data_IF_284088717948
#
_entry.id   IF_284088717948
#
_cell.length_a   1.000
_cell.length_b   1.000
_cell.length_c   1.000
_cell.angle_alpha   90.00
_cell.angle_beta   90.00
_cell.angle_gamma   90.00
#
_symmetry.space_group_name_H-M   'P 1'
#
loop_
_entity.id
_entity.type
_entity.pdbx_description
1 polymer ?
#
# COMPACT_ATOMS: atom_id res chain seq x y z
N UNK A 1 -12.16 27.85 14.72
CA UNK A 1 -11.88 27.84 13.31
C UNK A 1 -10.73 28.13 12.98
N UNK A 2 -10.03 29.42 14.02
CA UNK A 2 -8.18 29.23 13.50
C UNK A 2 -7.37 28.60 13.12
N UNK A 3 -7.14 27.21 14.81
CA UNK A 3 -6.57 26.21 14.55
C UNK A 3 -7.06 25.33 13.35
N UNK A 4 -7.98 25.14 12.62
CA UNK A 4 -8.44 24.44 11.55
C UNK A 4 -7.91 25.24 10.30
N UNK A 5 -7.80 26.21 10.51
CA UNK A 5 -7.27 27.38 8.84
C UNK A 5 -5.44 27.50 8.93
N UNK A 6 -4.83 27.21 10.35
CA UNK A 6 -3.38 27.12 10.28
C UNK A 6 -2.90 25.86 9.74
N UNK A 7 -3.83 24.42 9.91
CA UNK A 7 -3.22 23.28 8.89
C UNK A 7 -3.15 23.41 7.90
N UNK A 8 -3.87 24.27 7.17
CA UNK A 8 -3.51 24.13 5.78
C UNK A 8 -2.68 24.72 5.32
N UNK A 9 -2.10 26.04 6.03
CA UNK A 9 -1.40 27.82 5.88
C UNK A 9 0.47 27.17 6.28
N UNK A 10 0.39 25.89 6.94
CA UNK A 10 1.93 25.57 7.58
C UNK A 10 2.57 25.08 6.08
N UNK A 11 3.67 24.96 6.36
CA UNK A 11 4.23 24.21 5.05
C UNK A 11 3.92 22.18 5.32
N UNK A 12 4.05 21.57 5.06
CA UNK A 12 3.91 20.23 5.44
C UNK A 12 5.19 20.08 6.97
N UNK A 13 4.65 19.35 7.58
CA UNK A 13 6.27 18.96 8.79
C UNK A 13 7.19 17.94 8.24
N UNK A 14 6.43 17.24 6.55
CA UNK A 14 7.51 16.37 6.55
C UNK A 14 7.72 16.78 5.02
N UNK A 15 8.70 17.05 4.17
CA UNK A 15 9.20 16.90 2.95
C UNK A 15 8.54 16.03 1.52
N UNK A 16 7.50 16.55 0.82
CA UNK A 16 6.79 15.45 -0.10
C UNK A 16 8.31 14.76 -0.57
N UNK A 17 9.10 15.34 -1.11
CA UNK A 17 9.89 15.03 -2.49
C UNK A 17 11.14 13.92 -1.82
N UNK A 18 11.95 14.20 -0.66
CA UNK A 18 12.81 13.41 0.10
C UNK A 18 12.76 13.26 1.03
N UNK A 19 12.55 12.38 2.23
CA UNK A 19 12.24 12.80 4.19
C UNK A 19 12.71 11.04 4.37
N UNK A 20 13.69 11.03 4.90
CA UNK A 20 15.04 10.36 5.79
C UNK A 20 14.60 10.55 7.30
N UNK A 21 14.58 9.05 7.94
CA UNK A 21 15.00 9.06 9.36
C UNK A 21 16.54 9.24 9.84
N UNK A 22 17.05 9.78 10.41
CA UNK A 22 18.37 9.59 10.74
C UNK A 22 18.13 9.09 12.31
N UNK A 23 18.64 7.48 12.68
CA UNK A 23 18.61 7.24 14.02
C UNK A 23 19.90 7.44 14.48
N UNK A 24 20.68 8.13 15.28
CA UNK A 24 21.79 8.29 15.35
C UNK A 24 22.72 7.80 16.75
N UNK A 25 23.42 7.91 16.87
CA UNK A 25 24.65 7.49 17.84
C UNK A 25 26.01 8.48 18.03
N UNK A 26 26.10 8.71 18.93
CA UNK A 26 27.57 10.09 19.52
C UNK A 26 28.13 9.87 20.23
N UNK A 27 27.51 9.11 21.26
CA UNK A 27 28.83 8.93 22.16
C UNK A 27 29.01 7.55 22.56
N UNK A 28 30.51 6.76 22.50
CA UNK A 28 31.33 5.82 22.56
C UNK A 28 30.45 4.95 24.07
N UNK A 29 29.95 5.75 24.79
CA UNK A 29 29.01 4.68 25.89
C UNK A 29 27.57 4.03 25.62
N UNK A 30 26.87 5.05 24.29
CA UNK A 30 26.04 4.48 23.58
C UNK A 30 26.38 2.67 22.96
N UNK A 31 27.09 2.87 22.80
CA UNK A 31 27.66 1.40 22.04
C UNK A 31 27.23 0.16 23.00
N UNK A 32 27.60 0.48 24.76
CA UNK A 32 27.10 -0.71 25.42
C UNK A 32 25.65 -0.63 25.63
N UNK A 33 25.08 0.65 25.56
CA UNK A 33 23.48 0.69 25.67
C UNK A 33 22.78 -0.54 24.79
N UNK A 34 23.11 -1.71 24.89
CA UNK A 34 22.08 -2.38 23.58
C UNK A 34 20.73 -2.17 23.18
N UNK A 35 19.72 -1.72 24.36
CA UNK A 35 18.45 -1.78 23.92
C UNK A 35 18.55 -0.46 23.56
N UNK A 36 19.17 0.78 23.41
CA UNK A 36 18.99 2.13 23.08
C UNK A 36 19.70 2.13 21.45
N UNK A 37 21.02 1.22 21.16
CA UNK A 37 21.50 1.28 19.77
C UNK A 37 20.80 1.03 18.91
N UNK A 38 20.70 1.43 17.55
CA UNK A 38 20.00 1.44 16.49
C UNK A 38 19.93 -0.10 16.28
N UNK A 39 19.13 -0.77 16.11
CA UNK A 39 18.78 -2.31 15.52
C UNK A 39 19.83 -2.68 14.49
N UNK A 40 20.22 -2.19 13.46
CA UNK A 40 21.02 -2.51 12.48
C UNK A 40 22.25 -2.11 12.61
N UNK A 41 22.88 -1.36 14.01
CA UNK A 41 24.26 -1.56 14.76
C UNK A 41 24.23 -2.47 15.42
N UNK A 42 23.00 -2.89 16.22
CA UNK A 42 23.28 -3.79 17.16
C UNK A 42 23.59 -5.35 16.20
N UNK A 43 23.07 -5.49 14.56
CA UNK A 43 22.90 -6.24 14.00
C UNK A 43 24.78 -6.53 13.65
N UNK A 44 25.57 -5.22 13.32
CA UNK A 44 26.30 -5.36 12.89
C UNK A 44 27.82 -5.47 14.00
N UNK A 45 27.36 -5.20 15.89
CA UNK A 45 27.63 -5.85 16.24
C UNK A 45 27.88 -7.49 16.56
N UNK A 46 26.82 -7.50 16.40
CA UNK A 46 26.44 -9.40 16.43
C UNK A 46 27.08 -9.93 15.38
N UNK A 47 27.43 -9.58 14.31
CA UNK A 47 28.11 -10.14 13.47
C UNK A 47 29.58 -10.06 13.33
N UNK A 48 29.65 -8.78 13.62
CA UNK A 48 31.70 -7.97 13.48
C UNK A 48 31.69 -7.53 14.98
N UNK A 49 31.95 -7.73 16.40
CA UNK A 49 32.07 -7.49 17.61
C UNK A 49 33.25 -6.92 17.13
N UNK A 50 34.27 -6.72 16.76
CA UNK A 50 35.28 -5.70 16.34
C UNK A 50 35.06 -4.84 15.85
N UNK A 51 34.14 -4.89 15.41
CA UNK A 51 33.97 -3.19 15.02
C UNK A 51 32.91 -2.10 16.09
N UNK A 52 32.51 -2.96 17.02
CA UNK A 52 32.64 -2.04 17.93
C UNK A 52 33.17 -1.21 19.05
N UNK A 53 34.57 -1.76 18.98
CA UNK A 53 35.73 -0.62 18.74
C UNK A 53 36.23 0.14 18.24
N UNK A 54 36.33 -0.10 17.13
CA UNK A 54 36.36 0.86 15.91
C UNK A 54 35.48 2.37 16.15
N UNK A 55 34.13 1.63 16.24
CA UNK A 55 32.99 2.58 15.98
C UNK A 55 32.99 3.61 17.50
N UNK A 56 33.58 3.08 18.35
CA UNK A 56 34.10 3.96 19.73
C UNK A 56 35.13 4.90 19.40
N UNK A 57 36.07 4.09 18.56
CA UNK A 57 37.14 5.46 18.12
C UNK A 57 36.90 6.19 17.56
N UNK A 58 35.93 6.30 16.45
CA UNK A 58 35.01 7.35 15.62
C UNK A 58 34.67 8.07 16.54
N UNK A 59 33.44 8.06 17.50
CA UNK A 59 32.84 8.63 18.27
C UNK A 59 33.81 9.54 19.10
N UNK A 60 34.07 8.57 19.78
CA UNK A 60 35.39 9.65 20.83
C UNK A 60 36.23 10.36 19.63
N UNK A 61 36.16 11.12 18.63
CA UNK A 61 36.67 12.12 17.70
C UNK A 61 35.56 13.24 16.85
N UNK A 62 34.98 13.20 18.17
CA UNK A 62 33.64 14.25 17.50
C UNK A 62 32.70 13.71 16.39
N UNK A 63 32.78 12.62 16.42
CA UNK A 63 31.68 12.42 14.81
C UNK A 63 30.62 11.28 15.72
N UNK A 64 29.39 11.30 14.84
CA UNK A 64 28.34 10.50 15.15
C UNK A 64 27.82 10.06 14.06
N UNK A 65 27.93 8.42 14.11
CA UNK A 65 27.03 7.22 12.99
C UNK A 65 25.77 7.14 13.31
N UNK A 66 25.26 7.86 11.88
CA UNK A 66 24.18 7.72 11.91
C UNK A 66 23.22 6.42 10.82
N UNK A 67 21.95 5.91 11.05
CA UNK A 67 21.13 4.82 9.93
C UNK A 67 20.85 5.58 9.24
N UNK A 68 20.97 6.18 8.11
CA UNK A 68 19.80 6.79 7.28
C UNK A 68 19.25 5.71 6.92
N UNK A 69 17.15 5.66 6.84
CA UNK A 69 16.53 5.24 6.48
C UNK A 69 15.35 6.32 5.70
N UNK A 70 14.89 5.65 4.04
CA UNK A 70 14.17 6.56 3.39
C UNK A 70 13.45 5.91 3.71
N UNK A 71 11.91 7.11 4.50
CA UNK A 71 10.74 6.79 4.22
C UNK A 71 9.70 6.79 3.34
N UNK A 72 9.91 7.28 1.84
CA UNK A 72 9.30 7.56 1.11
C UNK A 72 10.54 6.89 -0.53
N UNK A 73 9.71 5.36 -1.03
CA UNK A 73 10.35 5.25 -2.41
C UNK A 73 10.77 6.19 -3.56
N UNK A 74 11.92 6.57 -3.54
CA UNK A 74 12.31 7.57 -4.41
C UNK A 74 11.21 7.63 -5.98
N UNK A 75 10.64 8.92 -6.04
CA UNK A 75 10.12 8.73 -7.54
C UNK A 75 10.18 8.09 -8.90
N UNK A 76 11.41 7.99 -9.05
CA UNK A 76 12.58 7.85 -10.26
C UNK A 76 12.08 5.85 -10.00
N UNK A 77 12.53 5.98 -9.07
CA UNK A 77 12.37 4.35 -8.78
C UNK A 77 10.90 3.53 -9.19
N UNK A 78 10.10 4.54 -8.65
CA UNK A 78 8.15 4.00 -8.76
C UNK A 78 8.13 4.30 -10.22
N UNK A 79 8.34 5.57 -10.61
CA UNK A 79 8.16 5.55 -12.74
C UNK A 79 9.22 4.63 -13.05
N UNK A 80 10.13 3.92 -12.58
CA UNK A 80 11.01 3.14 -13.50
C UNK A 80 10.27 1.62 -13.11
N UNK A 81 9.99 1.24 -12.10
CA UNK A 81 8.88 -0.12 -11.81
C UNK A 81 8.01 -0.06 -12.38
N UNK A 82 6.58 1.33 -12.75
CA UNK A 82 6.11 1.58 -13.72
C UNK A 82 6.16 1.11 -15.07
N UNK A 83 7.08 1.29 -15.65
CA UNK A 83 7.45 1.27 -16.70
C UNK A 83 7.77 -0.30 -17.06
N UNK A 84 8.50 -0.80 -16.32
CA UNK A 84 8.88 -2.16 -17.08
C UNK A 84 7.25 -3.26 -16.66
N UNK A 85 6.81 -3.04 -15.58
CA UNK A 85 5.70 -3.80 -15.22
C UNK A 85 4.30 -3.46 -16.54
N UNK A 86 4.36 -2.21 -16.52
CA UNK A 86 2.93 -1.67 -17.66
C UNK A 86 3.24 -2.42 -18.77
N UNK A 87 4.52 -2.10 -19.56
CA UNK A 87 5.58 -2.33 -20.72
C UNK A 87 5.74 -3.40 -21.22
N UNK A 88 6.35 -4.24 -20.00
CA UNK A 88 7.14 -5.61 -20.54
C UNK A 88 6.24 -7.01 -19.16
N UNK A 89 5.72 -6.28 -18.32
CA UNK A 89 5.38 -7.25 -16.87
C UNK A 89 3.76 -7.72 -16.64
N UNK A 90 3.32 -7.22 -17.86
CA UNK A 90 1.77 -7.26 -17.44
C UNK A 90 1.15 -6.75 -16.52
N UNK A 91 1.47 -5.60 -16.17
CA UNK A 91 0.94 -5.27 -14.35
C UNK A 91 1.61 -5.33 -13.50
N UNK A 92 2.43 -7.12 -13.51
CA UNK A 92 2.83 -7.31 -12.21
C UNK A 92 3.93 -7.24 -11.81
N UNK A 93 4.20 -6.64 -10.27
CA UNK A 93 5.40 -6.84 -9.82
C UNK A 93 6.13 -7.81 -8.99
N UNK A 94 5.32 -8.92 -8.05
CA UNK A 94 5.64 -10.06 -7.58
C UNK A 94 6.54 -10.65 -8.07
N UNK A 95 6.25 -10.90 -9.29
CA UNK A 95 7.34 -11.85 -9.78
C UNK A 95 8.83 -11.85 -10.37
N UNK A 96 9.11 -10.74 -10.68
CA UNK A 96 9.90 -10.44 -10.68
C UNK A 96 10.73 -9.27 -9.97
N UNK A 97 10.30 -8.30 -9.07
CA UNK A 97 10.79 -6.80 -8.17
C UNK A 97 11.36 -7.54 -7.07
N UNK A 98 10.76 -8.09 -6.38
CA UNK A 98 11.37 -9.17 -5.09
C UNK A 98 12.60 -9.62 -5.76
N UNK A 99 12.82 -10.91 -6.68
CA UNK A 99 14.39 -10.95 -7.26
C UNK A 99 15.16 -10.26 -7.80
N UNK A 100 14.77 -8.99 -8.35
CA UNK A 100 15.66 -8.27 -9.25
C UNK A 100 16.74 -7.62 -7.99
N UNK A 101 15.49 -7.18 -6.76
CA UNK A 101 15.88 -5.89 -5.79
C UNK A 101 16.80 -6.79 -4.71
N UNK A 102 16.73 -8.57 -5.22
CA UNK A 102 18.04 -9.20 -3.86
C UNK A 102 18.89 -10.12 -4.74
N UNK A 103 18.34 -10.30 -5.73
CA UNK A 103 19.60 -11.30 -6.54
C UNK A 103 19.68 -10.76 -7.66
N UNK A 104 19.37 -9.68 -8.01
CA UNK A 104 19.81 -8.61 -9.42
C UNK A 104 19.56 -9.59 -10.49
N UNK A 105 18.52 -11.06 -10.09
CA UNK A 105 18.12 -11.24 -11.34
C UNK A 105 17.58 -10.17 -12.32
N UNK A 106 17.76 -10.07 -13.46
CA UNK A 106 17.28 -9.12 -13.73
C UNK A 106 15.64 -9.84 -14.65
N UNK A 107 14.40 -8.90 -15.17
CA UNK A 107 13.63 -9.72 -15.68
C UNK A 107 13.38 -10.16 -17.09
N UNK A 108 13.00 -10.34 -17.47
CA UNK A 108 12.84 -11.07 -18.65
C UNK A 108 11.86 -9.91 -19.54
N UNK A 109 12.90 -9.59 -20.86
CA UNK A 109 12.20 -8.31 -21.30
C UNK A 109 12.51 -8.80 -22.85
N UNK A 110 11.35 -8.94 -23.64
CA UNK A 110 11.66 -9.58 -25.20
C UNK A 110 11.84 -7.66 -26.20
N UNK A 111 12.58 -8.02 -27.46
CA UNK A 111 12.76 -7.01 -27.84
C UNK A 111 11.83 -6.20 -28.58
N UNK A 112 10.44 -7.03 -28.82
CA UNK A 112 8.98 -6.02 -28.68
C UNK A 112 8.74 -5.12 -28.19
N UNK A 113 9.17 -5.19 -27.02
CA UNK A 113 8.38 -4.67 -25.38
C UNK A 113 9.42 -3.41 -25.08
N UNK A 114 10.48 -3.53 -25.56
CA UNK A 114 11.93 -2.16 -25.68
C UNK A 114 11.29 -1.10 -26.69
N UNK A 115 10.50 -1.51 -27.95
CA UNK A 115 9.97 -1.02 -29.22
C UNK A 115 8.99 -0.28 -28.44
N UNK A 116 8.01 -1.32 -28.34
CA UNK A 116 6.62 -0.84 -27.20
C UNK A 116 6.59 0.17 -26.77
N UNK A 117 7.67 0.00 -25.44
CA UNK A 117 8.19 1.22 -24.12
C UNK A 117 8.51 2.57 -24.92
N UNK A 118 9.39 2.40 -25.86
CA UNK A 118 9.74 3.56 -26.68
C UNK A 118 9.10 4.40 -27.13
N UNK A 119 8.47 3.53 -28.09
CA UNK A 119 6.89 4.48 -28.37
C UNK A 119 5.63 5.66 -27.35
N UNK A 120 6.06 5.39 -26.08
CA UNK A 120 5.53 6.02 -24.83
C UNK A 120 6.35 6.78 -24.28
N UNK A 121 7.53 6.92 -24.60
CA UNK A 121 8.72 7.58 -23.90
C UNK A 121 9.80 6.63 -22.45
N UNK A 122 9.25 5.90 -22.90
CA UNK A 122 10.17 5.20 -21.58
C UNK A 122 11.46 3.92 -22.12
N UNK A 123 12.45 4.26 -21.45
CA UNK A 123 13.51 3.18 -21.42
C UNK A 123 13.56 1.76 -20.53
N UNK A 124 13.23 0.50 -20.90
CA UNK A 124 12.99 -0.30 -19.94
C UNK A 124 14.50 -0.52 -19.66
N UNK A 125 15.59 -0.28 -20.37
CA UNK A 125 17.19 -0.45 -19.96
C UNK A 125 17.32 0.59 -19.06
N UNK A 126 17.19 1.64 -19.22
CA UNK A 126 17.46 2.69 -18.07
C UNK A 126 16.13 2.10 -16.91
N UNK A 127 15.10 1.93 -16.83
CA UNK A 127 14.35 1.68 -15.86
C UNK A 127 14.96 0.72 -15.10
N UNK A 128 14.98 -0.16 -15.39
CA UNK A 128 16.05 -1.46 -15.17
C UNK A 128 17.41 -1.11 -14.39
N UNK A 129 18.36 -0.58 -14.91
CA UNK A 129 19.32 0.40 -14.23
C UNK A 129 18.86 1.12 -13.13
N UNK A 130 17.93 2.14 -13.33
CA UNK A 130 17.96 2.62 -12.09
C UNK A 130 17.15 2.19 -10.48
N UNK A 131 16.38 1.57 -11.23
CA UNK A 131 16.07 -0.20 -10.10
C UNK A 131 17.11 -0.45 -9.03
N UNK A 132 18.46 -1.47 -10.07
CA UNK A 132 19.29 -1.62 -9.42
C UNK A 132 20.10 -0.61 -8.98
N UNK A 133 20.46 0.33 -9.81
CA UNK A 133 21.47 1.51 -9.15
C UNK A 133 20.76 1.94 -7.09
N UNK A 134 19.80 1.97 -7.72
CA UNK A 134 18.98 3.16 -6.26
C UNK A 134 18.69 2.05 -5.59
N UNK A 135 18.67 1.18 -5.58
CA UNK A 135 17.83 -0.11 -4.48
C UNK A 135 18.78 -0.45 -3.03
N UNK A 136 19.88 0.11 -3.28
CA UNK A 136 20.79 0.33 -1.59
C UNK A 136 20.52 1.68 -1.35
N UNK A 137 19.72 2.68 -1.64
CA UNK A 137 19.76 3.86 -1.10
C UNK A 137 18.98 4.11 0.16
N UNK A 138 17.90 2.85 0.49
CA UNK A 138 16.74 2.83 1.20
C UNK A 138 17.54 2.59 2.81
N UNK A 139 18.34 2.26 2.71
CA UNK A 139 19.08 2.16 4.18
C UNK A 139 20.66 1.69 4.28
N UNK A 140 21.10 3.07 4.70
CA UNK A 140 22.46 3.19 4.77
C UNK A 140 23.07 3.39 5.99
N UNK A 141 23.96 3.57 6.59
CA UNK A 141 25.33 3.60 7.56
C UNK A 141 26.13 5.12 7.13
N UNK A 142 25.81 6.47 7.55
CA UNK A 142 26.15 7.41 7.12
C UNK A 142 26.87 7.86 8.63
N UNK A 143 28.02 8.92 8.14
CA UNK A 143 29.04 9.34 9.09
C UNK A 143 28.43 10.68 9.58
N UNK A 144 28.66 11.30 10.17
CA UNK A 144 27.73 12.64 10.44
C UNK A 144 29.31 13.19 11.35
N UNK A 145 29.80 14.87 10.93
CA UNK A 145 30.80 15.24 11.70
C UNK A 145 30.14 16.57 12.47
N UNK A 146 30.22 15.99 13.95
CA UNK A 146 29.68 16.95 14.57
C UNK A 146 30.05 18.05 15.24
N UNK A 147 31.63 18.29 15.09
CA UNK A 147 32.30 19.34 14.94
C UNK A 147 33.57 19.59 14.08
N UNK A 148 33.34 19.73 13.11
CA UNK A 148 33.39 19.98 11.72
C UNK A 148 34.99 19.65 11.40
N UNK A 149 35.82 18.57 12.17
CA UNK A 149 37.21 17.96 11.69
C UNK A 149 37.30 17.64 10.44
N UNK A 150 36.23 17.05 9.66
CA UNK A 150 36.52 16.03 8.49
C UNK A 150 36.28 15.00 8.56
N UNK A 151 36.18 14.26 7.50
CA UNK A 151 36.14 12.97 7.47
C UNK A 151 37.18 12.18 6.83
N UNK A 152 38.03 11.67 7.08
CA UNK A 152 39.32 10.72 6.67
C UNK A 152 38.71 9.92 5.45
N UNK A 153 39.48 9.26 4.44
CA UNK A 153 39.19 8.92 3.86
C UNK A 153 39.66 6.70 4.13
N UNK A 154 39.49 6.77 5.52
CA UNK A 154 39.86 5.27 5.86
C UNK A 154 38.43 5.19 6.70
N UNK A 155 37.51 6.63 7.64
CA UNK A 155 36.70 6.48 8.04
C UNK A 155 35.51 6.43 6.82
N UNK A 156 35.44 6.82 5.76
CA UNK A 156 34.72 6.64 4.51
C UNK A 156 34.48 5.13 4.14
N UNK A 157 35.83 4.63 3.92
CA UNK A 157 35.76 3.34 3.80
C UNK A 157 35.41 2.51 4.90
N UNK A 158 35.28 2.35 6.37
CA UNK A 158 34.89 1.63 6.91
C UNK A 158 33.28 1.86 7.36
N UNK A 159 32.92 3.12 6.90
CA UNK A 159 31.43 3.63 7.08
C UNK A 159 30.71 2.64 5.51
N UNK A 160 31.80 2.06 4.73
CA UNK A 160 31.23 1.47 3.14
C UNK A 160 31.14 0.26 3.69
N UNK A 161 32.00 -0.33 4.49
CA UNK A 161 31.86 -1.47 5.31
C UNK A 161 30.70 -2.06 6.18
N UNK A 162 30.92 -0.80 6.73
CA UNK A 162 29.42 -1.32 7.78
C UNK A 162 28.52 -1.36 6.90
N UNK A 163 28.13 -0.64 6.04
CA UNK A 163 27.06 -0.27 4.90
C UNK A 163 26.64 -1.46 4.21
N UNK A 164 27.79 -2.32 4.07
CA UNK A 164 27.76 -3.65 3.26
C UNK A 164 27.44 -5.21 4.12
N UNK A 165 27.72 -4.66 5.70
CA UNK A 165 26.92 -5.86 6.67
C UNK A 165 25.72 -5.47 6.64
N UNK A 166 24.86 -4.32 6.74
CA UNK A 166 23.61 -4.06 6.98
C UNK A 166 22.60 -4.67 5.57
N UNK A 167 23.37 -4.84 4.44
CA UNK A 167 22.97 -4.57 2.79
C UNK A 167 21.73 -5.81 2.70
N UNK A 168 21.81 -6.94 3.49
CA UNK A 168 20.68 -7.41 3.21
C UNK A 168 19.59 -7.60 3.96
N UNK A 169 19.65 -6.99 5.04
CA UNK A 169 18.45 -5.93 5.81
C UNK A 169 17.81 -4.83 5.01
N UNK A 170 18.65 -4.52 4.38
CA UNK A 170 18.50 -3.01 3.69
C UNK A 170 17.67 -3.46 2.18
N UNK A 171 18.42 -3.90 1.95
CA UNK A 171 17.16 -4.76 0.88
C UNK A 171 15.89 -5.67 0.81
N UNK A 172 15.84 -6.08 1.65
CA UNK A 172 14.56 -6.63 2.52
C UNK A 172 13.42 -5.33 3.13
N UNK A 173 14.40 -4.23 3.44
CA UNK A 173 12.92 -3.22 3.69
C UNK A 173 12.99 -2.75 2.05
N UNK A 174 13.60 -2.65 1.31
CA UNK A 174 13.91 -1.76 0.08
C UNK A 174 12.49 -2.68 -0.65
N UNK A 175 12.82 -3.59 -0.65
CA UNK A 175 11.98 -4.33 -1.54
C UNK A 175 10.10 -4.45 -0.38
N UNK A 176 10.22 -4.60 0.45
CA UNK A 176 9.40 -4.16 1.47
C UNK A 176 8.69 -2.64 1.10
N UNK A 177 8.95 -1.84 1.30
CA UNK A 177 8.96 0.13 1.10
C UNK A 177 8.57 0.12 0.17
N UNK A 178 9.25 -0.12 -1.42
CA UNK A 178 9.16 0.02 -2.55
C UNK A 178 7.72 -0.70 -2.77
N UNK A 179 7.12 -1.80 -2.69
CA UNK A 179 5.93 -2.14 -2.53
C UNK A 179 5.05 -1.97 -2.00
N UNK A 180 4.66 -1.05 -0.29
CA UNK A 180 3.81 -0.77 0.24
C UNK A 180 3.94 0.94 -0.41
N UNK A 181 4.64 1.61 -0.56
CA UNK A 181 5.04 2.98 -1.55
C UNK A 181 3.89 2.78 -2.95
N UNK A 182 4.48 2.18 -3.58
CA UNK A 182 3.88 1.90 -5.41
C UNK A 182 2.26 1.69 -4.49
N UNK A 183 2.10 0.88 -3.55
CA UNK A 183 0.51 0.79 -3.52
C UNK A 183 -0.18 1.68 -2.80
N UNK A 184 0.83 3.01 -1.86
CA UNK A 184 0.39 4.10 -1.26
C UNK A 184 0.01 5.06 -2.56
N UNK A 185 0.79 5.17 -3.52
CA UNK A 185 0.80 6.45 -5.10
C UNK A 185 -0.95 6.09 -5.45
N UNK A 186 -1.35 4.49 -5.40
CA UNK A 186 -1.83 4.31 -5.78
C UNK A 186 -3.84 4.29 -5.20
N UNK A 187 -3.41 4.38 -3.87
CA UNK A 187 -4.58 4.97 -2.74
C UNK A 187 -4.55 6.64 -2.46
N UNK A 188 -4.06 7.20 -2.45
CA UNK A 188 -4.29 8.96 -2.02
C UNK A 188 -5.62 9.10 -1.63
N UNK A 189 -6.62 7.70 -2.34
CA UNK A 189 -7.74 8.26 -2.75
C UNK A 189 -8.85 7.98 -1.10
N UNK A 190 -7.92 7.09 -0.07
CA UNK A 190 -8.86 6.53 0.74
C UNK A 190 -9.16 7.78 1.84
N UNK A 191 -8.41 8.63 1.91
CA UNK A 191 -8.42 9.84 2.82
C UNK A 191 -9.40 10.88 2.34
N UNK A 192 -10.00 10.94 1.43
CA UNK A 192 -10.91 11.60 0.75
C UNK A 192 -12.37 10.88 0.85
N UNK A 193 -12.20 9.97 0.48
CA UNK A 193 -14.01 8.73 1.15
C UNK A 193 -14.05 8.75 2.68
N UNK A 194 -13.16 8.78 3.53
CA UNK A 194 -13.40 9.58 5.01
C UNK A 194 -14.31 10.93 5.14
N UNK A 195 -13.39 11.88 4.23
CA UNK A 195 -14.22 13.40 4.04
C UNK A 195 -15.23 13.37 3.58
N UNK A 196 -15.69 12.20 2.59
CA UNK A 196 -17.20 12.33 1.91
C UNK A 196 -18.11 12.21 2.96
N UNK A 197 -17.98 10.95 3.82
CA UNK A 197 -18.89 10.43 4.72
C UNK A 197 -19.48 11.57 5.63
N UNK A 198 -18.83 12.58 5.86
CA UNK A 198 -19.04 13.92 7.08
C UNK A 198 -20.16 14.41 5.66
N UNK A 199 -20.18 14.12 4.43
CA UNK A 199 -21.29 14.88 3.52
C UNK A 199 -22.49 13.78 3.31
N UNK A 200 -22.41 12.60 3.57
CA UNK A 200 -23.04 11.63 3.25
C UNK A 200 -23.94 11.11 4.09
N UNK A 201 -24.00 11.44 5.11
CA UNK A 201 -24.45 11.26 6.35
C UNK A 201 -25.54 12.40 6.55
N UNK A 202 -25.65 13.46 6.63
CA UNK A 202 -26.50 14.56 6.44
C UNK A 202 -27.11 14.49 5.36
N UNK A 203 -26.79 14.16 4.54
CA UNK A 203 -27.66 14.31 2.90
C UNK A 203 -28.65 13.08 3.15
N UNK A 204 -27.53 11.56 3.29
CA UNK A 204 -29.09 10.37 3.45
C UNK A 204 -29.93 10.75 4.49
N UNK A 205 -29.27 11.53 5.70
CA UNK A 205 -30.37 11.62 6.94
C UNK A 205 -31.84 12.88 6.52
N UNK A 206 -31.40 13.97 5.79
CA UNK A 206 -32.26 14.38 5.34
C UNK A 206 -33.17 13.71 4.34
N UNK A 207 -32.41 13.29 3.09
CA UNK A 207 -33.44 12.27 2.57
C UNK A 207 -33.92 11.09 2.74
N UNK A 208 -33.87 10.64 3.65
CA UNK A 208 -34.28 9.43 4.18
C UNK A 208 -36.05 10.37 5.05
N UNK A 209 -35.72 11.65 5.57
CA UNK A 209 -36.74 11.88 6.17
C UNK A 209 -37.89 12.67 5.60
N UNK A 210 -37.82 13.07 4.37
CA UNK A 210 -38.58 13.61 3.10
C UNK A 210 -39.10 12.25 2.35
N UNK A 211 -38.22 11.17 2.28
CA UNK A 211 -38.93 10.11 1.31
C UNK A 211 -38.58 8.80 1.75
N UNK A 212 -39.31 7.98 2.53
CA UNK A 212 -38.32 6.46 3.01
C UNK A 212 -37.77 5.62 1.83
N UNK A 213 -36.67 5.39 2.18
CA UNK A 213 -35.70 4.65 1.31
C UNK A 213 -34.97 5.64 0.11
N UNK A 214 -35.18 6.82 0.36
CA UNK A 214 -34.43 7.85 -1.01
C UNK A 214 -33.09 7.84 -0.07
N UNK A 215 -32.68 8.27 1.60
CA UNK A 215 -31.61 8.43 2.21
C UNK A 215 -30.84 6.58 1.95
N UNK A 216 -31.84 5.57 1.94
CA UNK A 216 -31.21 4.27 1.99
C UNK A 216 -30.43 4.08 0.93
N UNK A 217 -31.16 4.51 -0.61
CA UNK A 217 -30.85 4.76 -1.83
C UNK A 217 -29.57 5.31 -2.30
N UNK A 218 -29.21 6.70 -1.71
CA UNK A 218 -28.36 7.57 -1.71
C UNK A 218 -26.97 7.18 -0.54
N UNK A 219 -27.75 6.63 0.66
CA UNK A 219 -26.09 5.47 1.21
C UNK A 219 -25.43 4.84 0.90
N UNK A 220 -26.56 3.90 0.05
CA UNK A 220 -25.88 2.95 -0.42
C UNK A 220 -24.78 3.04 -1.64
N UNK A 221 -25.82 3.83 -2.55
CA UNK A 221 -25.03 4.66 -4.20
C UNK A 221 -23.89 5.07 -3.73
N UNK A 222 -23.73 6.71 -2.91
CA UNK A 222 -23.44 7.36 -2.66
C UNK A 222 -21.26 7.22 -2.87
N UNK A 223 -21.05 5.95 -1.31
CA UNK A 223 -19.75 5.51 -1.61
C UNK A 223 -19.33 4.63 -2.44
N UNK A 224 -20.43 3.95 -2.41
CA UNK A 224 -19.98 2.52 -3.81
C UNK A 224 -19.52 3.22 -5.27
N UNK A 225 -20.18 4.01 -5.60
CA UNK A 225 -19.93 5.11 -6.82
C UNK A 225 -18.62 5.81 -6.61
N UNK A 226 -18.38 6.36 -5.95
CA UNK A 226 -16.96 7.15 -5.69
C UNK A 226 -16.30 6.34 -5.63
N UNK A 227 -16.19 5.36 -4.91
CA UNK A 227 -15.28 3.85 -4.48
C UNK A 227 -15.17 3.14 -6.01
N UNK A 228 -16.02 3.24 -6.90
CA UNK A 228 -15.80 2.11 -8.14
C UNK A 228 -14.86 3.50 -9.17
N UNK A 229 -15.32 4.86 -9.21
CA UNK A 229 -14.75 5.77 -9.97
C UNK A 229 -13.15 6.04 -9.04
N UNK A 230 -12.74 5.29 -7.88
CA UNK A 230 -11.66 5.54 -7.47
C UNK A 230 -10.76 4.13 -7.85
N UNK A 231 -11.04 2.90 -7.64
CA UNK A 231 -10.99 2.26 -8.36
C UNK A 231 -10.70 2.46 -9.88
N UNK A 232 -11.60 2.46 -10.67
CA UNK A 232 -11.21 2.63 -12.00
C UNK A 232 -10.12 3.78 -12.23
N UNK A 233 -10.06 4.80 -11.47
CA UNK A 233 -8.59 5.37 -11.75
C UNK A 233 -6.87 4.80 -11.00
N UNK A 234 -7.75 4.03 -9.86
CA UNK A 234 -6.33 3.02 -9.62
C UNK A 234 -6.24 2.45 -10.80
N UNK A 235 -6.43 1.08 -11.14
CA UNK A 235 -6.50 0.48 -12.69
C UNK A 235 -6.21 0.95 -13.71
N UNK A 236 -6.62 2.42 -13.81
CA UNK A 236 -6.03 2.93 -14.83
C UNK A 236 -4.36 3.17 -14.64
N UNK A 237 -4.41 3.53 -13.54
CA UNK A 237 -2.67 4.00 -12.98
C UNK A 237 -2.00 2.72 -12.78
N UNK A 238 -2.64 1.30 -12.95
CA UNK A 238 -1.85 0.51 -12.77
C UNK A 238 -1.76 0.09 -13.80
N UNK A 239 -1.96 0.23 -15.73
CA UNK A 239 -1.81 0.02 -16.85
C UNK A 239 -3.03 -0.51 -17.50
N UNK A 240 -3.76 -0.71 -16.64
CA UNK A 240 -4.86 -1.04 -17.89
C UNK A 240 -5.53 0.11 -18.38
N UNK A 241 -6.14 -0.44 -19.92
CA UNK A 241 -6.57 0.39 -21.14
C UNK A 241 -7.93 0.83 -20.93
N UNK A 242 -8.22 2.19 -21.25
CA UNK A 242 -9.96 2.27 -20.96
C UNK A 242 -10.71 1.40 -21.61
N UNK A 243 -10.46 0.37 -23.01
CA UNK A 243 -10.94 -0.21 -23.41
C UNK A 243 -11.63 -1.39 -22.86
N UNK A 244 -10.45 -1.49 -21.23
CA UNK A 244 -10.84 -2.98 -20.74
C UNK A 244 -11.41 -2.41 -19.94
N UNK A 245 -11.34 -0.99 -19.25
CA UNK A 245 -12.42 -0.16 -17.73
C UNK A 245 -13.60 -0.27 -18.29
N UNK A 246 -13.58 0.17 -19.95
CA UNK A 246 -15.21 0.26 -20.28
C UNK A 246 -15.93 -0.72 -20.41
N UNK A 247 -15.37 -2.00 -21.20
CA UNK A 247 -15.98 -3.51 -21.32
C UNK A 247 -16.59 -3.85 -19.67
N UNK A 248 -15.72 -3.18 -18.48
CA UNK A 248 -16.29 -3.39 -16.76
C UNK A 248 -17.38 -2.95 -16.54
N UNK A 249 -17.84 -1.45 -17.41
CA UNK A 249 -18.76 -0.94 -17.20
C UNK A 249 -20.34 -1.55 -17.35
N UNK A 250 -20.17 -2.73 -18.40
CA UNK A 250 -21.17 -3.39 -19.16
C UNK A 250 -21.67 -4.53 -18.09
N UNK A 251 -20.81 -4.98 -16.79
CA UNK A 251 -21.12 -5.65 -15.44
C UNK A 251 -21.88 -4.56 -14.30
N UNK A 252 -21.11 -3.57 -14.33
CA UNK A 252 -21.25 -2.82 -13.29
C UNK A 252 -23.07 -2.24 -13.42
N UNK A 253 -23.08 -1.80 -14.39
CA UNK A 253 -24.63 -1.41 -14.98
C UNK A 253 -25.59 -2.47 -13.96
N UNK A 254 -25.32 -3.44 -14.29
CA UNK A 254 -26.76 -4.50 -14.21
C UNK A 254 -26.83 -4.62 -12.38
N UNK A 255 -25.10 -4.72 -11.74
CA UNK A 255 -25.14 -4.90 -10.26
C UNK A 255 -25.45 -3.52 -9.71
N UNK A 256 -25.02 -1.76 -10.50
CA UNK A 256 -25.90 -0.84 -9.99
C UNK A 256 -27.24 -1.11 -10.01
N UNK A 257 -28.03 -1.95 -10.91
CA UNK A 257 -29.68 -1.97 -11.06
C UNK A 257 -29.74 -3.13 -9.50
N UNK A 258 -29.36 -4.00 -9.52
CA UNK A 258 -29.58 -5.12 -8.37
C UNK A 258 -29.40 -4.09 -7.26
N UNK A 259 -28.33 -3.51 -6.87
CA UNK A 259 -28.49 -2.76 -5.41
C UNK A 259 -29.14 -1.71 -5.50
N UNK A 260 -30.09 -1.25 -6.30
CA UNK A 260 -30.79 0.11 -6.54
C UNK A 260 -32.20 -1.41 -5.94
N UNK A 261 -32.35 -1.80 -6.23
CA UNK A 261 -33.36 -2.86 -6.56
C UNK A 261 -33.40 -3.25 -4.62
N UNK A 262 -32.55 -3.49 -4.17
CA UNK A 262 -32.12 -4.36 -3.38
C UNK A 262 -32.55 -3.43 -2.20
N UNK A 263 -31.59 -1.92 -1.86
CA UNK A 263 -31.96 -0.91 -1.31
C UNK A 263 -33.27 -0.18 -1.33
N UNK A 264 -33.96 -0.47 -1.63
CA UNK A 264 -35.75 -0.49 -2.12
C UNK A 264 -36.29 -1.35 -1.74
N UNK A 265 -35.78 -2.45 -1.65
CA UNK A 265 -36.88 -3.57 -1.09
C UNK A 265 -36.38 -3.59 0.43
N UNK A 266 -35.12 -3.18 1.14
CA UNK A 266 -35.32 -3.37 2.46
C UNK A 266 -36.28 -2.51 3.42
N UNK A 267 -37.43 -1.85 2.95
CA UNK A 267 -38.27 -1.26 3.88
C UNK A 267 -39.41 -2.01 3.66
N UNK A 268 -40.18 -3.16 2.46
CA UNK A 268 -41.11 -4.07 2.78
C UNK A 268 -40.41 -4.88 3.45
N UNK A 269 -39.44 -5.37 3.71
CA UNK A 269 -38.58 -6.33 4.59
C UNK A 269 -38.54 -6.28 5.96
N UNK A 270 -38.41 -4.38 6.19
CA UNK A 270 -38.94 -4.18 7.79
C UNK A 270 -40.13 -4.36 8.08
N UNK A 271 -40.75 -3.86 7.27
CA UNK A 271 -42.37 -4.17 7.52
C UNK A 271 -43.20 -5.06 7.51
N UNK A 272 -42.60 -6.01 6.91
CA UNK A 272 -42.80 -7.38 6.81
C UNK A 272 -42.19 -8.18 8.23
N UNK A 273 -41.89 -7.49 9.32
CA UNK A 273 -41.10 -8.37 10.37
C UNK A 273 -39.70 -8.86 10.26
N UNK A 274 -39.24 -8.93 8.92
CA UNK A 274 -37.67 -9.97 8.68
C UNK A 274 -36.48 -8.50 8.59
N UNK A 275 -36.31 -8.11 10.01
CA UNK A 275 -35.40 -7.27 10.08
C UNK A 275 -33.65 -7.79 10.07
N UNK A 276 -33.64 -9.06 10.21
CA UNK A 276 -32.46 -9.37 9.66
C UNK A 276 -31.89 -9.64 8.11
N UNK A 277 -33.25 -9.74 7.14
CA UNK A 277 -33.25 -9.86 5.75
C UNK A 277 -32.66 -8.21 5.20
N UNK A 278 -34.06 -7.72 6.21
CA UNK A 278 -33.73 -6.23 5.62
C UNK A 278 -31.70 -5.66 5.81
N UNK A 279 -31.83 -6.13 7.18
CA UNK A 279 -30.13 -6.01 7.13
C UNK A 279 -29.35 -6.62 6.50
N UNK A 280 -29.29 -7.29 5.44
CA UNK A 280 -27.80 -8.44 4.73
C UNK A 280 -28.45 -7.88 3.31
N UNK A 281 -29.48 -7.56 3.34
CA UNK A 281 -29.96 -6.96 1.49
C UNK A 281 -29.48 -5.40 1.88
N UNK A 282 -29.38 -5.10 2.60
CA UNK A 282 -28.76 -3.29 2.39
C UNK A 282 -27.54 -3.37 2.59
N UNK A 283 -26.89 -4.47 3.45
CA UNK A 283 -25.31 -4.36 3.39
C UNK A 283 -24.67 -4.84 2.14
N UNK A 284 -25.73 -5.81 1.45
CA UNK A 284 -25.22 -6.62 0.29
C UNK A 284 -25.65 -5.42 -0.76
N UNK A 285 -26.69 -4.47 -0.51
CA UNK A 285 -26.65 -3.26 -1.90
C UNK A 285 -26.01 -2.03 -1.61
N UNK A 286 -25.30 -1.77 -0.52
CA UNK A 286 -24.05 -1.11 -0.03
C UNK A 286 -22.88 -0.90 -1.13
N UNK A 287 -22.68 -2.50 -0.89
CA UNK A 287 -20.96 -2.69 -1.41
C UNK A 287 -20.89 -3.80 -2.50
N UNK A 288 -22.18 -3.51 -3.46
CA UNK A 288 -22.33 -4.37 -4.16
C UNK A 288 -21.34 -4.44 -5.58
N UNK A 289 -21.16 -2.75 -5.74
CA UNK A 289 -20.27 -2.46 -7.18
C UNK A 289 -18.86 -2.72 -6.73
N UNK A 290 -18.43 -2.20 -5.23
CA UNK A 290 -17.28 -2.57 -4.69
C UNK A 290 -16.92 -3.70 -4.82
N UNK A 291 -17.27 -4.59 -4.01
CA UNK A 291 -17.24 -6.22 -4.21
C UNK A 291 -17.07 -7.04 -5.52
N UNK A 292 -18.04 -6.27 -6.32
CA UNK A 292 -17.84 -6.91 -7.54
C UNK A 292 -16.39 -7.10 -8.70
N UNK A 293 -16.06 -5.42 -8.07
CA UNK A 293 -15.03 -4.31 -8.74
C UNK A 293 -13.91 -5.30 -8.24
N UNK A 294 -13.49 -5.56 -7.11
CA UNK A 294 -12.59 -6.51 -5.91
C UNK A 294 -12.66 -7.67 -6.50
N UNK A 295 -13.28 -8.31 -6.47
CA UNK A 295 -13.48 -10.13 -7.33
C UNK A 295 -13.10 -9.65 -8.95
N UNK A 296 -13.50 -8.71 -9.98
CA UNK A 296 -13.05 -8.77 -11.32
C UNK A 296 -11.62 -8.33 -11.77
N UNK A 297 -11.02 -7.54 -10.40
CA UNK A 297 -9.58 -6.99 -10.61
C UNK A 297 -8.83 -8.22 -10.57
N UNK A 298 -9.49 -9.07 -9.09
CA UNK A 298 -8.41 -10.73 -9.74
C UNK A 298 -8.47 -11.88 -10.64
N UNK A 299 -9.68 -11.66 -11.32
CA UNK A 299 -9.93 -12.30 -12.71
C UNK A 299 -9.08 -11.27 -13.97
N UNK A 300 -8.67 -9.88 -13.48
CA UNK A 300 -7.90 -9.27 -14.56
C UNK A 300 -6.80 -10.24 -14.34
N UNK A 301 -6.39 -9.55 -13.21
CA UNK A 301 -4.78 -10.26 -12.92
C UNK A 301 -4.57 -12.08 -13.36
N UNK A 302 -5.50 -12.71 -12.66
CA UNK A 302 -5.46 -14.01 -13.30
C UNK A 302 -4.81 -14.27 -14.77
N UNK A 303 -5.58 -13.59 -15.89
CA UNK A 303 -5.26 -13.27 -17.07
C UNK A 303 -4.16 -13.12 -17.58
N UNK A 304 -3.86 -11.55 -16.68
CA UNK A 304 -2.82 -10.93 -16.88
C UNK A 304 -1.39 -11.86 -16.14
N UNK A 305 -1.67 -13.23 -15.31
CA UNK A 305 -0.21 -14.14 -15.20
C UNK A 305 -0.65 -15.19 -15.83
N UNK A 306 -1.60 -15.48 -16.79
CA UNK A 306 -2.06 -16.32 -17.94
C UNK A 306 -0.91 -16.52 -18.79
N UNK A 307 -1.15 -15.05 -19.59
CA UNK A 307 -0.15 -14.30 -20.59
C UNK A 307 1.36 -13.99 -20.23
N UNK A 308 1.56 -13.78 -18.76
CA UNK A 308 3.00 -14.39 -18.43
C UNK A 308 3.48 -15.32 -18.38
N UNK A 309 2.65 -16.55 -18.17
CA UNK A 309 3.03 -17.95 -18.46
C UNK A 309 3.28 -18.33 -19.67
N UNK A 310 2.24 -17.62 -20.53
CA UNK A 310 2.52 -17.68 -22.19
C UNK A 310 3.58 -16.97 -23.07
N UNK A 311 4.24 -16.24 -22.43
CA UNK A 311 5.52 -15.63 -22.78
C UNK A 311 6.82 -15.86 -21.78
N UNK A 312 6.21 -17.07 -21.31
CA UNK A 312 7.36 -17.87 -20.76
C UNK A 312 8.52 -16.89 -19.57
N UNK A 313 7.93 -15.98 -18.86
CA UNK A 313 8.60 -15.54 -17.92
C UNK A 313 8.24 -15.67 -16.69
N UNK A 314 7.09 -16.25 -16.41
CA UNK A 314 6.84 -17.12 -14.97
C UNK A 314 6.83 -18.84 -15.52
N UNK A 315 7.58 -19.52 -14.57
CA UNK A 315 7.27 -20.82 -14.54
C UNK A 315 5.79 -21.55 -15.12
N UNK A 316 5.60 -22.60 -16.30
CA UNK A 316 4.40 -23.49 -16.36
C UNK A 316 3.89 -23.87 -14.86
N UNK A 317 2.80 -23.63 -14.87
CA UNK A 317 2.44 -24.35 -12.69
C UNK A 317 0.53 -24.25 -13.55
N UNK A 318 0.02 -24.59 -12.28
CA UNK A 318 -1.20 -25.26 -12.34
C UNK A 318 -2.46 -23.49 -11.67
N UNK A 319 -3.10 -24.02 -12.59
CA UNK A 319 -4.31 -23.27 -12.37
C UNK A 319 -4.29 -22.75 -10.73
N UNK A 320 -4.34 -23.18 -9.64
CA UNK A 320 -4.60 -22.85 -8.01
C UNK A 320 -3.12 -22.21 -7.65
N UNK A 321 -1.85 -22.22 -8.40
CA UNK A 321 -0.82 -21.23 -8.35
C UNK A 321 -0.88 -19.96 -9.01
N UNK A 322 -1.65 -19.90 -10.28
CA UNK A 322 -1.81 -18.51 -11.11
C UNK A 322 -3.04 -18.07 -9.90
N UNK A 323 -3.75 -18.70 -9.72
CA UNK A 323 -4.61 -17.63 -9.38
C UNK A 323 -4.38 -17.50 -7.55
N UNK A 324 -3.50 -18.07 -7.04
CA UNK A 324 -2.61 -17.85 -6.13
C UNK A 324 -2.16 -16.33 -6.23
N UNK A 325 -1.18 -16.36 -7.30
CA UNK A 325 -0.52 -15.13 -7.67
C UNK A 325 -1.21 -13.75 -7.92
N UNK A 326 -2.31 -13.91 -8.92
CA UNK A 326 -2.98 -12.82 -9.00
C UNK A 326 -3.74 -12.20 -7.63
N UNK A 327 -4.09 -13.39 -6.61
CA UNK A 327 -4.83 -12.72 -5.42
C UNK A 327 -3.55 -11.82 -4.57
N UNK A 328 -1.87 -12.45 -4.15
CA UNK A 328 -0.97 -11.79 -4.01
C UNK A 328 -0.70 -10.42 -4.53
N UNK A 329 -0.46 -10.69 -6.18
CA UNK A 329 -0.54 -9.03 -6.78
C UNK A 329 -1.28 -8.51 -6.73
N UNK A 330 -2.83 -8.35 -6.81
CA UNK A 330 -3.60 -7.53 -5.96
C UNK A 330 -3.91 -7.30 -4.98
N UNK A 331 -3.68 -7.94 -3.68
CA UNK A 331 -3.31 -7.45 -2.38
C UNK A 331 -2.18 -6.89 -2.07
N UNK A 332 -1.37 -6.61 -2.92
CA UNK A 332 0.09 -5.81 -2.29
C UNK A 332 -0.28 -4.27 -2.22
N UNK A 333 -1.67 -4.17 -2.47
CA UNK A 333 -2.65 -3.19 -2.58
C UNK A 333 -3.44 -3.11 -0.96
N UNK A 334 -2.62 -2.39 0.34
CA UNK A 334 -3.71 -2.95 1.47
C UNK A 334 -4.80 -2.28 1.43
N UNK A 335 -5.06 -1.13 0.96
CA UNK A 335 -6.36 -0.57 0.55
C UNK A 335 -7.41 -1.95 -0.26
N UNK A 336 -7.23 -2.12 -1.33
CA UNK A 336 -8.21 -3.12 -2.09
C UNK A 336 -8.04 -4.67 -1.14
N UNK A 337 -7.50 -5.28 -0.25
CA UNK A 337 -7.47 -5.84 1.05
C UNK A 337 -9.09 -5.61 1.62
N UNK A 338 -8.90 -4.34 2.46
CA UNK A 338 -9.50 -4.01 3.03
C UNK A 338 -11.03 -3.30 2.36
N UNK A 339 -10.81 -3.34 1.21
CA UNK A 339 -11.91 -3.47 0.48
C UNK A 339 -12.68 -4.77 0.75
N UNK A 340 -11.98 -5.93 0.23
CA UNK A 340 -12.92 -7.11 0.05
C UNK A 340 -13.39 -7.24 1.42
N UNK A 341 -12.84 -6.87 2.28
CA UNK A 341 -12.58 -7.37 4.11
C UNK A 341 -13.65 -6.81 4.63
N UNK A 342 -13.81 -5.70 3.90
CA UNK A 342 -14.85 -4.73 4.49
C UNK A 342 -16.06 -4.78 3.87
N UNK A 343 -16.65 -4.89 2.38
CA UNK A 343 -17.20 -5.15 1.73
C UNK A 343 -17.84 -6.86 2.05
N UNK A 344 -17.39 -7.77 2.91
CA UNK A 344 -17.51 -9.00 3.40
C UNK A 344 -18.08 -8.95 4.95
N UNK A 345 -18.05 -7.89 5.57
CA UNK A 345 -18.67 -7.00 6.84
C UNK A 345 -19.37 -6.52 6.52
N UNK A 346 -20.02 -5.84 5.32
CA UNK A 346 -21.05 -4.79 5.05
C UNK A 346 -22.54 -5.77 5.50
N UNK A 347 -23.19 -6.83 5.30
CA UNK A 347 -24.18 -7.77 5.50
C UNK A 347 -24.10 -7.75 7.27
N UNK A 348 -23.15 -7.84 7.98
CA UNK A 348 -23.09 -7.84 9.49
C UNK A 348 -23.52 -6.58 9.63
N UNK A 349 -22.57 -5.31 9.40
CA UNK A 349 -23.66 -4.29 10.06
C UNK A 349 -24.41 -4.19 9.51
N UNK A 350 -25.24 -4.00 8.66
CA UNK A 350 -26.48 -4.32 8.05
C UNK A 350 -27.41 -5.07 8.75
N UNK A 351 -27.11 -6.11 9.45
CA UNK A 351 -27.56 -6.74 10.32
C UNK A 351 -28.24 -5.97 11.78
N UNK A 352 -26.99 -5.21 12.31
CA UNK A 352 -26.50 -4.73 13.15
C UNK A 352 -27.77 -3.59 13.63
N UNK A 353 -26.95 -2.69 11.99
CA UNK A 353 -28.29 -1.63 11.88
C UNK A 353 -29.85 -1.85 11.91
N UNK A 354 -30.39 -2.95 11.36
CA UNK A 354 -31.77 -3.27 11.13
C UNK A 354 -32.25 -3.58 13.11
N UNK A 355 -31.46 -4.44 13.61
CA UNK A 355 -31.72 -4.84 14.32
C UNK A 355 -31.76 -3.88 15.78
N UNK A 356 -30.97 -3.34 15.84
CA UNK A 356 -30.75 -1.68 16.80
C UNK A 356 -31.84 -1.04 16.42
N UNK A 357 -32.87 -1.07 15.43
CA UNK A 357 -33.99 -0.13 14.87
C UNK A 357 -33.69 1.16 14.33
N UNK A 358 -32.04 1.14 14.30
CA UNK A 358 -31.82 2.51 13.75
C UNK A 358 -31.89 3.02 11.97
N UNK A 359 -32.16 1.86 11.71
CA UNK A 359 -32.39 1.87 9.91
C UNK A 359 -33.23 3.21 9.55
N UNK A 360 -33.47 3.89 10.07
CA UNK A 360 -34.04 5.21 9.62
C UNK A 360 -33.39 6.67 9.80
N UNK A 361 -32.09 6.37 10.04
CA UNK A 361 -31.33 6.90 10.81
C UNK A 361 -29.80 7.04 9.46
N UNK A 362 -30.25 8.42 9.08
CA UNK A 362 -29.38 8.46 7.85
C UNK A 362 -27.37 8.50 7.98
N UNK A 363 -27.65 8.82 9.52
CA UNK A 363 -25.63 8.71 9.92
C UNK A 363 -25.95 6.75 10.01
N UNK A 364 -26.72 6.01 10.36
CA UNK A 364 -26.35 4.92 10.27
C UNK A 364 -26.31 4.27 8.93
N UNK A 365 -26.91 4.47 8.45
CA UNK A 365 -26.81 4.29 7.12
C UNK A 365 -25.72 4.38 6.31
N UNK A 366 -25.43 5.54 6.15
CA UNK A 366 -24.19 6.31 5.50
C UNK A 366 -22.89 5.45 6.65
N UNK A 367 -22.59 4.84 7.83
CA UNK A 367 -21.59 4.26 8.33
C UNK A 367 -21.56 2.95 8.16
N UNK A 368 -22.71 2.08 7.97
CA UNK A 368 -23.44 0.73 7.09
C UNK A 368 -22.78 0.74 5.72
N UNK A 369 -23.11 1.82 4.57
CA UNK A 369 -23.05 1.71 3.49
C UNK A 369 -21.21 2.55 3.25
N UNK A 370 -20.76 2.76 4.35
CA UNK A 370 -18.86 3.02 4.14
C UNK A 370 -18.42 2.19 5.04
N UNK A 371 -18.84 1.24 5.61
CA UNK A 371 -18.28 0.07 5.81
C UNK A 371 -16.70 -0.33 5.28
N UNK A 372 -17.04 -0.90 4.17
CA UNK A 372 -15.73 -0.63 3.19
C UNK A 372 -14.32 0.19 3.01
N UNK A 373 -15.47 1.74 3.29
CA UNK A 373 -14.01 2.56 2.83
C UNK A 373 -13.58 2.75 4.13
N UNK A 374 -14.11 2.42 4.95
CA UNK A 374 -13.92 2.52 6.54
C UNK A 374 -12.79 1.66 6.91
N UNK A 375 -13.11 0.44 6.82
CA UNK A 375 -12.28 -0.62 6.76
C UNK A 375 -11.27 -0.90 6.08
N UNK A 376 -11.35 -0.29 4.77
CA UNK A 376 -9.67 0.04 3.77
C UNK A 376 -9.13 1.24 4.17
N UNK A 377 -9.50 1.86 4.97
CA UNK A 377 -8.66 3.11 5.46
C UNK A 377 -7.79 2.40 6.63
N UNK A 378 -9.00 1.80 7.27
CA UNK A 378 -7.70 1.43 8.79
C UNK A 378 -6.49 0.48 7.92
N UNK A 379 -6.94 -0.65 7.07
CA UNK A 379 -6.49 -1.44 6.71
C UNK A 379 -5.27 -0.79 6.04
N UNK A 380 -5.24 -0.01 5.52
CA UNK A 380 -4.02 1.07 4.92
C UNK A 380 -3.43 1.20 5.74
N UNK A 381 -3.85 2.16 7.26
CA UNK A 381 -2.83 2.39 8.23
C UNK A 381 -2.34 1.26 9.15
N UNK A 382 -3.21 0.15 9.38
CA UNK A 382 -2.36 -1.06 9.94
C UNK A 382 -1.20 -1.55 9.15
N UNK A 383 -1.30 -2.00 8.01
CA UNK A 383 -0.33 -2.19 6.94
C UNK A 383 1.05 -1.55 6.90
N UNK A 384 0.82 0.11 7.18
CA UNK A 384 2.49 0.58 7.59
C UNK A 384 2.56 0.37 9.09
N UNK A 385 1.88 0.21 10.04
CA UNK A 385 2.30 -0.65 11.13
C UNK A 385 2.92 -1.92 11.17
N UNK A 386 2.15 -2.63 10.53
CA UNK A 386 2.35 -4.37 11.07
C UNK A 386 3.76 -4.33 10.13
N UNK A 387 3.67 -4.10 8.78
CA UNK A 387 5.26 -4.05 8.01
C UNK A 387 6.31 -3.75 8.37
N UNK A 388 6.35 -2.67 9.59
CA UNK A 388 7.26 -1.89 10.23
C UNK A 388 7.84 -2.97 11.82
N UNK A 389 6.55 -3.24 12.11
CA UNK A 389 6.76 -4.84 13.55
C UNK A 389 7.03 -5.50 12.44
N UNK A 390 6.80 -6.27 11.24
CA UNK A 390 6.97 -7.24 10.73
C UNK A 390 9.21 -7.49 10.42
N UNK A 391 9.65 -6.17 10.24
CA UNK A 391 10.93 -5.86 9.67
C UNK A 391 11.47 -5.81 10.64
N UNK A 392 11.13 -5.32 12.15
CA UNK A 392 11.61 -5.00 13.26
C UNK A 392 11.98 -6.24 13.99
N UNK A 393 10.79 -7.59 13.58
CA UNK A 393 10.85 -8.63 14.01
C UNK A 393 11.70 -9.97 13.52
N UNK A 394 12.33 -9.74 11.97
CA UNK A 394 13.13 -10.16 11.37
C UNK A 394 14.06 -9.97 11.95
N UNK A 395 14.53 -8.63 11.97
CA UNK A 395 16.08 -8.11 12.35
C UNK A 395 16.34 -8.72 13.25
N UNK A 396 15.47 -8.65 15.00
CA UNK A 396 15.88 -9.45 16.07
C UNK A 396 15.64 -10.77 15.88
N UNK A 397 15.26 -11.33 15.18
CA UNK A 397 15.68 -12.82 15.11
C UNK A 397 17.40 -13.13 14.23
N UNK A 398 17.72 -12.16 13.42
CA UNK A 398 18.17 -12.24 12.67
C UNK A 398 19.73 -12.16 13.66
N UNK A 399 19.56 -10.78 15.01
CA UNK A 399 20.10 -10.34 15.82
C UNK A 399 20.24 -11.57 17.27
N UNK A 400 19.58 -12.28 17.29
CA UNK A 400 19.32 -13.43 18.21
C UNK A 400 20.35 -14.72 17.34
N UNK A 401 19.85 -15.21 15.84
CA UNK A 401 20.83 -15.89 15.27
C UNK A 401 22.76 -15.73 15.44
N UNK A 402 23.03 -14.84 15.22
CA UNK A 402 24.56 -14.36 15.43
C UNK A 402 24.74 -14.17 16.65
N UNK A 403 24.14 -14.20 17.45
CA UNK A 403 24.95 -14.62 19.01
C UNK A 403 24.51 -15.31 19.48
#
# INVERSE_FOLDING_TARGET
MKAFLEKFTRPPKKSPIGSYRLDVISLPEECDWGKYVPKEIQYIFSNNPEYKEKIKKILSSGKAIGIRTVLRTPENILKAIHAVSVYSQSNYIVTWLPKLLREKHLPKIEPAEYELAKTHHYDLHEAVQTIVRDRLRFKRVVLIDEENIGIKPEEQMFISELSEVIYPIAIDYAVFRVIADNARERTRIAQTLIKILLIVGPIAHALEKYISGLGKLFAASADDLLGESAELMALRGSGFSWKVLVRRGRILLPVFALATWGAFSVEGLLVSGKTIWAGVVFGLSAVALSLTTAIQSIFMYRHNALRLMQNGKIPETSSRHIFKLAIIQDFTNPARLGLLIGSSLSPVMGIIGALSGLMHNGWILAAIGSTESIVAGLTVIFADYINEWRFRKKLNTAIRSTG
#
